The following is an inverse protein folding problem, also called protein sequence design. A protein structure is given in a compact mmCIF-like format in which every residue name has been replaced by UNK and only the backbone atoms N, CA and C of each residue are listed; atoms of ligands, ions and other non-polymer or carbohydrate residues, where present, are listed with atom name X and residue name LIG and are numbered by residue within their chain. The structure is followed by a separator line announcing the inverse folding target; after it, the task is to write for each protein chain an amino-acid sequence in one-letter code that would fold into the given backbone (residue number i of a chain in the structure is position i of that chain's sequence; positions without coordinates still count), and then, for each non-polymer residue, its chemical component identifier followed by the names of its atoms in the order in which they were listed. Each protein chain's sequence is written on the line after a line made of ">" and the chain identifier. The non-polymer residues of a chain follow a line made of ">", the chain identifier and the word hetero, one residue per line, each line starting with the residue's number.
data_IF_624555040776
#
_entry.id   IF_624555040776
#
_cell.length_a   1.000
_cell.length_b   1.000
_cell.length_c   1.000
_cell.angle_alpha   90.00
_cell.angle_beta   90.00
_cell.angle_gamma   90.00
#
_symmetry.space_group_name_H-M   'P 1'
#
loop_
_entity.id
_entity.type
_entity.pdbx_description
1 polymer ?
#
# COMPACT_ATOMS: atom_id res chain seq x y z
N UNK A 1 -48.67 -30.10 -33.06
CA UNK A 1 -47.91 -30.43 -33.89
C UNK A 1 -46.17 -30.42 -34.32
N UNK A 2 -45.54 -30.83 -34.27
CA UNK A 2 -45.30 -32.49 -34.49
C UNK A 2 -44.01 -32.87 -35.20
N UNK A 3 -43.25 -33.85 -34.86
CA UNK A 3 -43.46 -35.38 -34.39
C UNK A 3 -42.07 -36.06 -33.94
N UNK A 4 -42.04 -37.09 -32.96
CA UNK A 4 -41.26 -37.91 -32.10
C UNK A 4 -41.86 -39.48 -33.03
N UNK A 5 -40.99 -39.83 -33.02
CA UNK A 5 -39.71 -40.93 -32.64
C UNK A 5 -38.75 -41.36 -33.69
N UNK A 6 -37.78 -42.30 -33.47
CA UNK A 6 -37.19 -42.94 -32.79
C UNK A 6 -36.15 -43.17 -32.42
N UNK A 7 -35.29 -43.51 -30.93
CA UNK A 7 -33.79 -44.29 -30.46
C UNK A 7 -33.50 -45.22 -30.53
N UNK A 8 -32.48 -45.63 -30.76
CA UNK A 8 -31.87 -47.13 -30.96
C UNK A 8 -30.64 -47.45 -29.53
N UNK A 9 -30.61 -48.85 -29.63
CA UNK A 9 -30.28 -49.26 -28.21
C UNK A 9 -28.72 -49.98 -28.07
N UNK A 10 -28.60 -50.29 -26.97
CA UNK A 10 -27.49 -51.24 -26.69
C UNK A 10 -25.53 -51.02 -26.96
N UNK A 11 -25.03 -51.03 -26.13
CA UNK A 11 -23.65 -51.59 -26.85
C UNK A 11 -22.86 -51.31 -25.36
N UNK A 12 -22.37 -52.31 -24.40
CA UNK A 12 -22.01 -52.81 -23.33
C UNK A 12 -21.02 -53.84 -24.07
N UNK A 13 -19.83 -54.05 -23.52
CA UNK A 13 -18.94 -54.85 -22.78
C UNK A 13 -17.32 -53.98 -22.33
N UNK A 14 -16.32 -54.84 -21.78
CA UNK A 14 -16.69 -55.67 -20.25
C UNK A 14 -16.00 -55.45 -19.15
N UNK A 15 -16.31 -56.07 -17.91
CA UNK A 15 -15.30 -56.44 -16.86
C UNK A 15 -14.01 -56.89 -17.41
N UNK A 16 -13.22 -56.66 -16.72
CA UNK A 16 -11.83 -57.49 -16.08
C UNK A 16 -11.16 -56.86 -15.21
N UNK A 17 -11.15 -57.36 -13.78
CA UNK A 17 -10.36 -58.51 -13.45
C UNK A 17 -9.13 -58.14 -13.18
N UNK A 18 -9.37 -57.95 -11.69
CA UNK A 18 -7.43 -57.60 -11.30
C UNK A 18 -6.75 -59.01 -10.79
N UNK A 19 -5.25 -58.95 -11.09
CA UNK A 19 -4.91 -59.98 -10.67
C UNK A 19 -3.56 -59.99 -9.43
N UNK A 20 -3.85 -60.29 -8.26
CA UNK A 20 -3.03 -60.14 -6.67
C UNK A 20 -2.19 -61.07 -6.98
N UNK A 21 -0.85 -60.48 -6.33
CA UNK A 21 0.26 -60.81 -6.03
C UNK A 21 1.40 -60.42 -6.32
N UNK A 22 2.61 -60.10 -5.83
CA UNK A 22 2.90 -60.89 -4.28
C UNK A 22 3.96 -59.72 -3.34
N UNK A 23 4.12 -59.53 -2.23
CA UNK A 23 5.03 -59.31 -1.38
C UNK A 23 6.06 -60.29 -1.24
N UNK A 24 7.49 -59.71 -1.47
CA UNK A 24 8.50 -60.15 -0.65
C UNK A 24 8.66 -59.97 0.46
N UNK A 25 9.16 -61.30 1.19
CA UNK A 25 9.02 -61.36 2.90
C UNK A 25 10.33 -60.38 3.56
N UNK A 26 10.21 -60.17 4.76
CA UNK A 26 11.33 -59.40 5.55
C UNK A 26 12.40 -60.22 5.67
N UNK A 27 13.46 -59.63 4.98
CA UNK A 27 14.94 -60.18 5.93
C UNK A 27 15.54 -59.24 6.83
N UNK A 28 15.88 -59.99 8.12
CA UNK A 28 16.76 -59.26 8.75
C UNK A 28 17.97 -59.38 8.66
N UNK A 29 18.48 -57.60 8.87
CA UNK A 29 19.39 -57.29 9.56
C UNK A 29 20.40 -57.18 10.47
N UNK A 30 21.57 -57.43 10.80
CA UNK A 30 21.97 -57.30 11.85
C UNK A 30 22.35 -56.16 12.92
N UNK A 31 22.44 -55.59 13.82
CA UNK A 31 23.07 -54.47 14.15
C UNK A 31 23.86 -53.90 14.10
N UNK A 32 24.76 -52.74 13.92
CA UNK A 32 25.75 -52.39 13.40
C UNK A 32 25.88 -51.31 14.53
N UNK A 33 27.42 -51.53 15.33
CA UNK A 33 27.58 -50.25 16.28
C UNK A 33 27.60 -48.80 16.24
N UNK A 34 27.50 -48.11 17.59
CA UNK A 34 26.98 -47.20 17.68
C UNK A 34 27.86 -46.15 17.17
N UNK A 35 27.55 -44.46 16.77
CA UNK A 35 28.28 -43.37 16.58
C UNK A 35 27.91 -42.37 17.72
N UNK A 36 28.43 -41.99 18.52
CA UNK A 36 28.02 -40.82 19.61
C UNK A 36 27.93 -39.49 18.30
N UNK A 37 26.52 -39.39 18.80
CA UNK A 37 26.21 -37.97 18.08
C UNK A 37 26.50 -37.48 19.59
N UNK A 38 27.36 -36.19 19.30
CA UNK A 38 27.41 -35.06 20.56
C UNK A 38 26.79 -34.33 20.52
N UNK A 39 25.84 -34.00 21.79
CA UNK A 39 24.37 -33.08 21.79
C UNK A 39 25.80 -31.78 21.96
N UNK A 40 25.44 -31.28 21.06
CA UNK A 40 26.06 -29.34 20.84
C UNK A 40 24.38 -28.54 21.54
N UNK A 41 24.73 -28.47 22.90
CA UNK A 41 23.98 -27.47 22.86
C UNK A 41 24.20 -26.38 22.98
N UNK A 42 22.85 -25.67 22.54
CA UNK A 42 22.70 -24.83 21.58
C UNK A 42 22.75 -23.37 23.25
N UNK A 43 23.57 -22.70 23.06
CA UNK A 43 23.57 -21.73 24.53
C UNK A 43 22.45 -20.85 24.22
N UNK A 44 21.62 -21.17 25.85
CA UNK A 44 20.61 -20.09 25.91
C UNK A 44 21.47 -18.34 26.44
N UNK A 45 21.20 -17.05 25.22
CA UNK A 45 21.85 -16.16 25.59
C UNK A 45 20.76 -15.51 26.37
N UNK A 46 20.46 -15.14 26.83
CA UNK A 46 19.84 -14.21 28.14
C UNK A 46 19.94 -12.48 27.24
N UNK A 47 19.08 -12.38 26.60
CA UNK A 47 19.16 -10.71 25.88
C UNK A 47 18.66 -9.89 27.22
N UNK A 48 19.18 -9.23 27.75
CA UNK A 48 18.78 -8.32 28.68
C UNK A 48 18.10 -6.89 28.18
N UNK A 49 17.41 -7.13 28.47
CA UNK A 49 16.35 -5.48 28.70
C UNK A 49 16.62 -4.36 29.00
N UNK A 50 17.59 -3.58 28.40
CA UNK A 50 17.77 -2.06 28.05
C UNK A 50 16.92 -1.33 28.40
N UNK A 51 15.88 -0.99 29.77
CA UNK A 51 14.98 -0.10 29.77
C UNK A 51 15.49 1.45 29.67
N UNK A 52 15.59 2.00 29.38
CA UNK A 52 15.18 3.19 29.13
C UNK A 52 14.43 4.22 29.12
N UNK A 53 14.54 4.52 30.55
CA UNK A 53 13.20 5.16 31.14
C UNK A 53 13.28 6.42 30.98
N UNK A 54 12.54 7.54 30.46
CA UNK A 54 13.48 8.95 30.47
C UNK A 54 12.02 9.65 31.73
N UNK A 55 13.18 9.76 32.68
CA UNK A 55 12.65 10.59 33.68
C UNK A 55 12.32 12.38 33.38
N UNK A 56 11.46 12.38 33.74
CA UNK A 56 10.75 13.76 33.80
C UNK A 56 10.90 14.85 35.28
N UNK A 57 11.82 15.00 35.50
CA UNK A 57 12.03 15.78 36.67
C UNK A 57 11.78 17.32 36.85
N UNK A 58 10.89 17.43 37.74
CA UNK A 58 10.31 18.75 37.86
C UNK A 58 11.78 19.43 38.99
N UNK A 59 11.89 21.05 38.25
CA UNK A 59 12.30 21.58 39.41
C UNK A 59 10.94 22.91 39.94
N UNK A 60 10.93 22.76 41.49
CA UNK A 60 9.79 23.71 41.63
C UNK A 60 11.11 24.29 42.91
N UNK A 61 11.43 25.67 42.95
CA UNK A 61 11.00 26.39 44.08
C UNK A 61 11.70 28.14 43.55
N UNK A 62 11.39 29.04 43.76
CA UNK A 62 10.51 29.34 45.09
C UNK A 62 10.64 31.07 45.45
N UNK A 63 9.83 31.98 46.04
CA UNK A 63 9.62 32.90 46.41
C UNK A 63 10.37 34.42 45.25
N UNK A 64 9.70 35.56 45.35
CA UNK A 64 9.27 36.20 47.15
C UNK A 64 8.00 37.32 46.71
N UNK A 65 7.51 37.60 47.58
CA UNK A 65 6.36 38.92 47.58
C UNK A 65 7.37 39.89 47.21
N UNK A 66 5.87 40.84 46.74
CA UNK A 66 5.53 42.34 46.95
C UNK A 66 4.11 42.80 47.02
N UNK A 67 3.53 43.15 47.96
CA UNK A 67 2.15 44.15 48.16
C UNK A 67 2.43 45.14 47.16
N UNK A 68 0.86 46.26 46.84
CA UNK A 68 -0.12 45.93 47.25
C UNK A 68 -0.96 46.86 46.13
N UNK A 69 -2.52 47.11 45.89
CA UNK A 69 -3.37 47.85 46.10
C UNK A 69 -3.70 49.35 45.54
N UNK A 70 -3.89 49.84 44.44
CA UNK A 70 -5.43 50.15 45.62
C UNK A 70 -6.05 50.49 43.84
N UNK A 71 -7.36 50.57 44.76
CA UNK A 71 -8.76 50.39 43.33
C UNK A 71 -9.17 51.69 42.99
N UNK A 72 -10.29 52.26 42.90
CA UNK A 72 -10.60 53.21 41.12
C UNK A 72 -11.33 54.69 41.49
N UNK A 73 -11.31 55.69 40.61
CA UNK A 73 -12.51 56.65 41.02
C UNK A 73 -12.26 57.62 39.63
N UNK A 74 -13.82 57.67 38.73
CA UNK A 74 -14.45 58.79 38.47
C UNK A 74 -13.85 60.22 38.35
N UNK A 75 -13.99 60.89 37.38
CA UNK A 75 -13.98 62.44 36.98
C UNK A 75 -14.49 63.04 35.89
N UNK A 76 -15.60 63.12 35.35
CA UNK A 76 -16.14 64.54 34.98
C UNK A 76 -15.30 65.67 33.90
N UNK A 77 -15.87 65.29 32.19
CA UNK A 77 -16.37 67.07 31.34
C UNK A 77 -14.92 67.78 31.47
N UNK A 78 -14.58 68.40 29.96
CA UNK A 78 -15.16 69.48 29.34
C UNK A 78 -15.58 69.57 28.55
N UNK A 79 -16.42 70.94 28.00
CA UNK A 79 -16.87 70.98 26.76
C UNK A 79 -16.23 71.81 26.09
N UNK A 80 -16.80 71.62 24.39
CA UNK A 80 -16.79 73.44 23.56
C UNK A 80 -15.03 73.68 23.17
N UNK A 81 -14.91 73.86 21.89
CA UNK A 81 -14.49 74.60 21.22
C UNK A 81 -15.03 73.90 19.73
N UNK A 82 -15.64 74.92 18.79
CA UNK A 82 -15.82 75.15 17.00
C UNK A 82 -14.01 75.71 16.59
N UNK A 83 -14.28 74.56 15.48
CA UNK A 83 -13.75 75.20 14.18
C UNK A 83 -14.22 74.46 13.11
N UNK A 84 -14.84 75.57 12.30
CA UNK A 84 -15.06 74.76 10.97
C UNK A 84 -14.11 74.10 9.86
N UNK A 85 -14.45 72.85 9.24
CA UNK A 85 -13.79 72.63 7.94
C UNK A 85 -14.70 71.93 7.20
N UNK A 86 -15.30 72.15 5.96
CA UNK A 86 -15.93 72.12 4.93
C UNK A 86 -15.71 70.20 5.06
N UNK A 87 -16.81 69.58 5.18
CA UNK A 87 -17.14 67.94 5.24
C UNK A 87 -17.22 68.18 3.60
N UNK A 88 -15.74 67.46 2.50
CA UNK A 88 -15.76 66.56 1.37
C UNK A 88 -16.40 65.48 1.99
N UNK A 89 -17.44 64.90 0.65
CA UNK A 89 -18.13 63.95 0.61
C UNK A 89 -16.85 62.90 0.48
N UNK A 90 -16.91 61.98 1.34
CA UNK A 90 -15.97 60.71 1.21
C UNK A 90 -16.59 59.78 0.53
N UNK A 91 -15.44 59.37 -1.05
CA UNK A 91 -15.83 58.40 -1.91
C UNK A 91 -16.57 57.11 -1.07
N UNK A 92 -17.08 56.00 -1.71
CA UNK A 92 -17.77 54.82 -0.81
C UNK A 92 -16.29 54.35 -0.99
N UNK A 93 -16.80 53.50 0.02
CA UNK A 93 -15.19 51.96 0.03
C UNK A 93 -15.41 51.29 -1.03
N UNK A 94 -14.97 51.02 -2.05
CA UNK A 94 -14.93 50.04 -2.88
C UNK A 94 -15.61 49.16 -2.30
N UNK A 95 -16.82 48.89 -3.03
CA UNK A 95 -17.44 47.33 -2.84
C UNK A 95 -16.46 45.85 -2.58
N UNK A 96 -16.78 45.75 -1.11
CA UNK A 96 -16.74 44.58 -0.70
C UNK A 96 -16.84 43.66 -1.61
N UNK A 97 -15.74 42.80 -2.32
CA UNK A 97 -16.20 41.97 -3.48
C UNK A 97 -15.96 40.78 -2.68
N UNK A 98 -17.13 40.15 -2.34
CA UNK A 98 -17.24 39.28 -1.86
C UNK A 98 -17.16 37.87 -2.30
N UNK A 99 -16.09 37.43 -2.42
CA UNK A 99 -15.39 36.32 -2.69
C UNK A 99 -16.10 35.01 -1.86
N UNK A 100 -17.34 34.63 -2.81
CA UNK A 100 -18.26 33.57 -2.05
C UNK A 100 -16.66 32.34 -2.30
N UNK A 101 -16.29 32.26 -1.27
CA UNK A 101 -15.57 31.21 -1.00
C UNK A 101 -16.23 29.86 -1.68
N UNK A 102 -16.37 29.49 -2.69
CA UNK A 102 -17.09 28.11 -3.15
C UNK A 102 -16.53 27.32 -1.82
N UNK A 103 -17.42 26.78 -0.91
CA UNK A 103 -17.21 25.71 0.02
C UNK A 103 -16.92 24.55 -1.15
N UNK A 104 -16.27 23.94 -1.25
CA UNK A 104 -15.98 22.48 -1.77
C UNK A 104 -16.35 21.96 -0.49
N UNK A 105 -17.45 21.06 -1.28
CA UNK A 105 -18.00 19.87 -0.66
C UNK A 105 -17.25 18.95 -0.49
N UNK A 106 -17.13 18.35 0.93
CA UNK A 106 -16.34 17.49 0.73
C UNK A 106 -17.10 16.04 1.51
N UNK A 107 -16.53 14.76 1.71
CA UNK A 107 -17.18 14.03 2.15
C UNK A 107 -16.20 13.01 2.43
N UNK A 108 -16.09 11.94 3.63
CA UNK A 108 -15.86 10.86 4.02
C UNK A 108 -15.84 9.44 3.12
N UNK A 109 -15.99 8.57 2.46
CA UNK A 109 -16.14 7.70 1.94
C UNK A 109 -15.29 6.35 2.37
N UNK A 110 -15.87 5.24 2.69
CA UNK A 110 -15.39 3.89 2.83
C UNK A 110 -15.43 2.92 1.68
N UNK A 111 -14.67 1.97 1.66
CA UNK A 111 -15.33 0.80 0.64
C UNK A 111 -14.50 -0.32 1.69
N UNK A 112 -15.48 -1.39 1.48
CA UNK A 112 -14.76 -2.38 2.37
C UNK A 112 -14.47 -3.44 1.22
N UNK A 113 -13.34 -4.20 1.40
CA UNK A 113 -12.58 -4.93 -0.05
C UNK A 113 -12.90 -6.41 0.99
N UNK A 114 -13.50 -7.69 -0.61
CA UNK A 114 -13.49 -9.02 -0.33
C UNK A 114 -12.59 -9.34 -1.24
N UNK A 115 -11.02 -9.86 -0.58
CA UNK A 115 -10.12 -10.55 -1.65
C UNK A 115 -9.89 -11.70 -1.98
N UNK A 116 -9.48 -12.07 -2.96
CA UNK A 116 -9.72 -13.52 -3.21
C UNK A 116 -8.77 -13.72 -4.30
N UNK A 117 -7.29 -14.69 -3.71
CA UNK A 117 -6.55 -14.88 -4.34
C UNK A 117 -6.78 -15.94 -5.61
N UNK A 118 -6.68 -15.78 -6.64
CA UNK A 118 -6.65 -16.73 -8.19
C UNK A 118 -5.47 -17.16 -8.48
N UNK A 119 -4.45 -16.60 -8.18
CA UNK A 119 -2.92 -17.23 -8.46
C UNK A 119 -2.71 -17.43 -6.38
N UNK A 120 -1.27 -18.36 -6.63
CA UNK A 120 -0.43 -18.07 -5.71
C UNK A 120 0.07 -16.25 -5.19
N UNK A 121 0.37 -16.05 -3.97
CA UNK A 121 1.09 -14.85 -3.20
C UNK A 121 2.35 -14.94 -2.84
N UNK A 122 3.15 -13.99 -3.16
CA UNK A 122 4.29 -13.88 -2.62
C UNK A 122 4.17 -12.17 -2.25
N UNK A 123 4.61 -12.16 -0.76
CA UNK A 123 4.55 -10.68 -0.19
C UNK A 123 6.12 -10.93 0.45
N UNK A 124 7.31 -10.88 0.51
CA UNK A 124 8.45 -10.97 0.78
C UNK A 124 8.61 -9.45 2.18
N UNK A 125 9.31 -9.97 3.19
CA UNK A 125 9.99 -8.82 3.59
C UNK A 125 11.15 -8.24 3.24
N UNK A 126 11.73 -7.43 4.07
CA UNK A 126 12.78 -6.89 3.50
C UNK A 126 14.30 -6.93 4.17
N UNK A 127 13.78 -7.87 5.03
CA UNK A 127 14.84 -8.00 5.73
C UNK A 127 15.48 -9.68 5.81
N UNK A 128 15.15 -10.18 4.50
CA UNK A 128 15.72 -11.42 3.87
C UNK A 128 17.07 -11.53 2.99
N UNK A 129 18.17 -11.81 3.68
CA UNK A 129 19.46 -12.16 3.07
C UNK A 129 19.63 -13.75 2.36
N UNK A 130 18.77 -14.59 2.51
CA UNK A 130 18.92 -15.96 1.78
C UNK A 130 18.18 -16.46 0.36
N UNK A 131 18.63 -17.26 0.28
CA UNK A 131 18.05 -17.91 -0.76
C UNK A 131 16.35 -18.29 -0.35
N UNK A 132 16.04 -18.71 0.19
CA UNK A 132 14.36 -18.70 0.73
C UNK A 132 14.22 -17.55 0.82
N UNK A 133 13.36 -16.87 0.56
CA UNK A 133 12.65 -15.22 0.37
C UNK A 133 11.05 -15.93 1.76
N UNK A 134 11.12 -15.26 2.96
CA UNK A 134 9.91 -15.99 3.67
C UNK A 134 8.69 -14.70 3.01
N UNK A 135 7.75 -15.00 3.66
CA UNK A 135 6.27 -14.18 3.80
C UNK A 135 6.64 -13.18 4.88
N UNK A 136 6.08 -12.19 4.52
CA UNK A 136 6.24 -10.59 5.64
C UNK A 136 5.00 -10.73 6.52
N UNK A 137 5.20 -11.15 7.88
CA UNK A 137 4.47 -11.68 9.01
C UNK A 137 4.29 -10.36 9.84
N UNK A 138 3.42 -10.47 10.36
CA UNK A 138 2.76 -9.23 11.82
C UNK A 138 2.13 -10.15 13.31
N UNK A 139 2.25 -9.32 14.21
CA UNK A 139 2.00 -10.27 15.37
C UNK A 139 0.29 -9.36 15.32
N UNK A 140 -0.57 -10.30 15.74
CA UNK A 140 -1.63 -10.50 15.94
C UNK A 140 -1.82 -11.20 17.46
N UNK A 141 -2.58 -10.31 18.03
CA UNK A 141 -2.67 -10.56 19.45
C UNK A 141 -3.98 -11.57 19.78
N UNK A 142 -3.79 -13.00 19.73
CA UNK A 142 -5.09 -14.25 19.76
C UNK A 142 -5.97 -13.28 21.09
N UNK A 143 -6.69 -14.11 21.24
CA UNK A 143 -8.32 -14.13 21.96
C UNK A 143 -7.66 -14.24 23.62
N UNK A 144 -6.77 -15.18 23.71
CA UNK A 144 -5.95 -15.59 24.87
C UNK A 144 -5.06 -14.45 25.59
N UNK A 145 -4.84 -13.37 24.70
CA UNK A 145 -3.82 -12.27 25.06
C UNK A 145 -2.33 -12.53 24.46
N UNK A 146 -2.08 -13.92 23.99
CA UNK A 146 -0.94 -14.47 23.17
C UNK A 146 -0.58 -13.79 22.00
N UNK A 147 0.48 -13.44 21.17
CA UNK A 147 0.96 -13.02 20.23
C UNK A 147 1.55 -13.76 18.79
N UNK A 148 0.73 -14.31 17.87
CA UNK A 148 1.22 -14.81 16.91
C UNK A 148 1.47 -14.04 15.39
N UNK A 149 2.51 -14.53 14.91
CA UNK A 149 3.12 -13.98 13.52
C UNK A 149 2.56 -14.52 12.20
N UNK A 150 1.50 -13.78 12.24
CA UNK A 150 0.33 -14.32 10.46
C UNK A 150 1.16 -13.17 9.70
N UNK A 151 1.25 -14.25 8.45
CA UNK A 151 1.59 -13.64 7.14
C UNK A 151 0.45 -12.06 6.57
N UNK A 152 0.71 -11.11 6.71
CA UNK A 152 0.02 -9.91 6.37
C UNK A 152 0.57 -9.26 5.38
N UNK A 153 -0.21 -8.85 3.94
CA UNK A 153 0.53 -8.13 3.08
C UNK A 153 0.02 -6.86 3.66
N UNK A 154 1.34 -5.72 3.14
CA UNK A 154 0.97 -4.49 3.86
C UNK A 154 0.46 -2.84 3.28
N UNK A 155 -0.64 -2.78 4.19
CA UNK A 155 -1.02 -1.65 3.47
C UNK A 155 -0.63 -0.72 2.50
N UNK A 156 1.02 -0.98 2.84
CA UNK A 156 1.67 0.35 1.97
C UNK A 156 2.19 -0.24 0.52
N UNK A 157 2.29 -1.33 0.84
CA UNK A 157 2.44 -2.21 -0.72
C UNK A 157 0.58 -1.97 -1.23
N UNK A 158 -0.12 -2.27 -1.14
CA UNK A 158 -1.83 -2.29 -1.41
C UNK A 158 -1.71 -1.09 -1.78
N UNK A 159 -1.45 0.25 -1.36
CA UNK A 159 -1.54 1.75 -1.43
C UNK A 159 -0.35 2.01 -2.41
N UNK A 160 0.71 1.22 -3.02
CA UNK A 160 1.55 1.18 -3.95
C UNK A 160 1.35 0.68 -5.11
N UNK A 161 0.46 -0.18 -5.38
CA UNK A 161 -0.48 -0.81 -6.25
C UNK A 161 -1.70 -0.18 -6.87
N UNK A 162 -2.12 0.67 -5.90
CA UNK A 162 -3.56 1.25 -6.53
C UNK A 162 -2.51 2.79 -6.76
N UNK A 163 -1.67 3.26 -5.97
CA UNK A 163 -0.98 4.97 -7.04
C UNK A 163 -0.87 4.57 -8.01
N UNK A 164 0.12 3.53 -7.98
CA UNK A 164 0.22 3.36 -10.11
C UNK A 164 -0.40 3.20 -11.16
N UNK A 165 -1.58 2.25 -10.79
CA UNK A 165 -2.81 2.47 -11.26
C UNK A 165 -3.48 4.17 -11.54
N UNK A 166 -3.48 4.45 -10.36
CA UNK A 166 -3.83 6.23 -10.60
C UNK A 166 -2.75 6.73 -11.06
N UNK A 167 -1.60 6.67 -11.48
CA UNK A 167 -0.96 6.90 -12.20
C UNK A 167 -0.40 6.87 -13.70
N UNK A 168 -0.96 5.63 -14.25
CA UNK A 168 -1.21 5.23 -15.53
C UNK A 168 -2.66 6.11 -15.75
N UNK A 169 -3.82 5.96 -15.22
CA UNK A 169 -5.02 6.31 -15.74
C UNK A 169 -4.33 8.34 -15.62
N UNK A 170 -3.99 9.07 -14.85
CA UNK A 170 -3.72 10.37 -15.08
C UNK A 170 -2.58 10.94 -16.36
N UNK A 171 -1.52 9.77 -16.27
CA UNK A 171 -1.01 9.62 -17.66
C UNK A 171 -1.79 10.06 -19.16
N UNK A 172 -2.54 8.93 -19.24
CA UNK A 172 -3.63 8.92 -20.19
C UNK A 172 -4.69 9.80 -20.24
N UNK A 173 -4.98 10.89 -19.64
CA UNK A 173 -5.22 12.12 -19.55
C UNK A 173 -4.09 13.99 -19.57
N UNK A 174 -3.50 13.35 -18.78
CA UNK A 174 -2.33 14.48 -19.34
C UNK A 174 -1.53 14.15 -20.02
N UNK A 175 -0.94 13.47 -20.50
CA UNK A 175 -0.08 12.94 -21.75
C UNK A 175 0.81 13.93 -21.61
N UNK A 176 2.21 13.37 -20.55
CA UNK A 176 3.01 13.93 -20.35
C UNK A 176 4.22 13.11 -20.15
N UNK A 177 4.70 11.74 -21.30
CA UNK A 177 5.86 11.40 -21.33
C UNK A 177 6.88 12.46 -22.00
N UNK A 178 7.74 12.20 -21.37
CA UNK A 178 8.82 12.89 -21.83
C UNK A 178 8.86 14.48 -21.11
N UNK A 179 8.04 14.50 -21.04
CA UNK A 179 7.58 16.14 -20.34
C UNK A 179 7.91 16.39 -19.07
N UNK A 180 8.08 15.44 -18.06
CA UNK A 180 8.01 15.59 -16.28
C UNK A 180 9.50 15.43 -16.06
N UNK A 181 9.70 16.32 -14.92
CA UNK A 181 11.33 16.28 -14.32
C UNK A 181 10.98 14.89 -13.45
N UNK A 182 12.25 14.13 -13.35
CA UNK A 182 12.65 12.71 -12.45
C UNK A 182 12.08 13.03 -11.58
N UNK A 183 12.12 14.33 -10.03
CA UNK A 183 11.28 14.01 -8.72
C UNK A 183 9.86 13.87 -8.85
N UNK A 184 9.30 14.83 -10.13
CA UNK A 184 7.58 14.82 -10.28
C UNK A 184 6.89 13.19 -10.33
N UNK A 185 8.06 12.65 -11.62
CA UNK A 185 7.97 11.48 -12.29
C UNK A 185 7.37 10.30 -10.81
N UNK A 186 8.77 10.27 -10.42
CA UNK A 186 9.12 9.86 -8.85
C UNK A 186 7.86 9.61 -7.60
N UNK A 187 7.39 10.84 -7.59
CA UNK A 187 6.31 11.67 -7.20
C UNK A 187 4.68 11.05 -7.44
N UNK A 188 4.47 10.94 -8.65
CA UNK A 188 3.19 10.12 -9.01
C UNK A 188 2.97 8.96 -8.93
N UNK A 189 4.04 8.07 -9.21
CA UNK A 189 4.62 7.00 -9.39
C UNK A 189 4.94 5.99 -8.00
N UNK A 190 5.42 6.51 -7.40
CA UNK A 190 6.17 6.15 -5.44
C UNK A 190 5.74 6.99 -4.73
N UNK A 191 5.06 8.34 -4.83
CA UNK A 191 5.36 8.72 -4.05
C UNK A 191 6.78 10.11 -3.44
N UNK A 192 7.45 9.62 -3.78
CA UNK A 192 8.74 10.61 -3.95
C UNK A 192 9.18 10.11 -2.63
N UNK A 193 11.03 10.75 -2.76
CA UNK A 193 11.60 10.97 -1.50
C UNK A 193 11.89 12.16 -0.92
N UNK A 194 11.69 12.25 0.29
CA UNK A 194 12.24 13.60 1.05
C UNK A 194 13.71 13.62 0.92
N UNK A 195 14.40 15.13 0.17
CA UNK A 195 15.41 15.30 0.03
C UNK A 195 15.73 16.82 0.69
N UNK A 196 16.89 16.91 0.96
CA UNK A 196 17.65 17.94 1.62
C UNK A 196 17.87 18.96 0.38
N UNK A 197 17.16 19.92 -0.48
CA UNK A 197 17.03 20.55 -0.92
C UNK A 197 17.69 21.80 -0.49
N UNK A 198 18.53 22.94 -1.49
CA UNK A 198 19.49 24.17 -1.05
C UNK A 198 18.69 25.66 -1.66
N UNK A 199 17.25 25.10 -2.72
CA UNK A 199 15.94 25.96 -2.99
C UNK A 199 15.50 26.32 -2.01
N UNK A 200 14.66 27.20 -2.20
CA UNK A 200 13.26 27.70 -1.09
C UNK A 200 12.43 26.43 -1.79
N UNK A 201 11.35 25.70 -0.48
CA UNK A 201 10.39 24.98 -0.37
C UNK A 201 9.56 25.36 -0.58
N UNK A 202 8.51 24.28 -1.65
CA UNK A 202 7.12 25.02 -2.29
C UNK A 202 6.08 25.11 -1.53
N UNK A 203 6.03 26.86 -1.36
CA UNK A 203 5.14 27.46 -0.33
C UNK A 203 3.59 26.67 -0.09
N UNK A 204 2.52 26.93 1.11
CA UNK A 204 1.71 26.36 1.58
C UNK A 204 0.62 26.37 0.71
N UNK A 205 0.48 27.42 0.08
CA UNK A 205 -0.74 27.79 -0.81
C UNK A 205 -0.14 27.09 -2.35
N UNK A 206 1.23 27.09 -2.71
CA UNK A 206 1.62 25.28 -3.92
C UNK A 206 1.09 24.17 -3.62
N UNK A 207 1.07 23.92 -2.66
CA UNK A 207 1.32 22.56 -1.93
C UNK A 207 -0.51 22.20 -1.92
N UNK A 208 -1.46 23.10 -1.51
CA UNK A 208 -2.62 23.29 -1.31
C UNK A 208 -3.61 23.25 -3.05
N UNK A 209 -2.90 24.02 -4.01
CA UNK A 209 -3.26 24.18 -4.98
C UNK A 209 -3.38 22.99 -5.65
N UNK A 210 -1.61 22.56 -6.04
CA UNK A 210 -1.73 21.33 -6.30
C UNK A 210 -2.61 19.76 -5.91
N UNK A 211 -2.42 20.42 -4.66
CA UNK A 211 -3.60 19.14 -3.95
C UNK A 211 -5.22 18.92 -4.16
N UNK A 212 -5.07 20.45 -4.70
CA UNK A 212 -6.55 20.51 -5.20
C UNK A 212 -6.77 20.01 -6.79
N UNK A 213 -5.93 20.48 -7.63
CA UNK A 213 -5.86 20.49 -9.12
C UNK A 213 -5.71 19.16 -9.51
N UNK A 214 -4.77 18.43 -8.63
CA UNK A 214 -4.06 17.01 -9.41
C UNK A 214 -4.98 15.71 -7.74
N UNK A 215 -5.47 15.16 -8.94
CA UNK A 215 -6.97 14.38 -8.06
C UNK A 215 -5.57 13.57 -7.07
N UNK A 216 -4.79 12.86 -8.12
CA UNK A 216 -3.85 11.64 -7.49
C UNK A 216 -2.43 12.24 -6.42
N UNK A 217 -2.57 13.52 -6.48
CA UNK A 217 -1.82 14.34 -5.31
C UNK A 217 -3.32 14.55 -4.02
N UNK A 218 -3.79 14.73 -4.51
CA UNK A 218 -5.07 15.02 -3.78
C UNK A 218 -5.61 13.97 -2.62
N UNK A 219 -5.50 12.83 -3.27
CA UNK A 219 -5.72 11.09 -3.02
C UNK A 219 -4.56 10.50 -1.91
N UNK A 220 -3.45 10.52 -3.26
CA UNK A 220 -2.74 10.06 -2.09
C UNK A 220 -1.16 10.35 -1.73
N UNK A 221 -0.86 12.20 -2.18
CA UNK A 221 -0.10 12.94 -1.60
C UNK A 221 1.20 12.77 -1.98
N UNK A 222 2.11 12.67 -1.43
CA UNK A 222 3.67 12.97 -2.56
C UNK A 222 4.40 13.83 -1.67
N UNK A 223 5.37 13.51 -1.98
CA UNK A 223 6.96 14.39 -1.44
C UNK A 223 7.70 15.65 -2.66
N UNK A 224 7.41 16.53 -1.93
CA UNK A 224 7.53 17.96 -2.51
C UNK A 224 9.00 18.31 -2.49
N UNK A 225 10.11 17.40 -3.07
CA UNK A 225 11.67 18.22 -2.68
C UNK A 225 11.74 17.93 -1.27
N UNK A 226 12.01 18.89 -0.08
CA UNK A 226 11.97 18.90 0.92
C UNK A 226 10.54 19.24 2.15
N UNK A 227 9.49 18.98 1.25
CA UNK A 227 7.58 19.39 2.36
C UNK A 227 6.96 18.03 1.70
N UNK A 228 6.13 17.65 2.37
CA UNK A 228 5.56 16.46 2.32
C UNK A 228 3.64 16.65 2.37
N UNK A 229 3.04 16.48 1.43
CA UNK A 229 1.88 16.64 0.89
C UNK A 229 1.61 15.74 1.74
N UNK A 230 0.28 16.12 2.44
CA UNK A 230 -0.38 14.76 3.10
C UNK A 230 -1.48 14.13 2.39
N UNK A 231 -1.97 13.23 1.96
CA UNK A 231 -2.96 12.74 0.79
C UNK A 231 -4.32 12.32 1.87
N UNK A 232 -5.40 12.40 0.73
CA UNK A 232 -6.93 12.12 1.79
C UNK A 232 -7.07 9.89 2.28
N UNK A 233 -6.46 9.36 1.66
CA UNK A 233 -6.66 8.14 1.30
C UNK A 233 -5.86 7.65 2.79
N UNK A 234 -6.50 6.54 2.90
CA UNK A 234 -6.31 6.02 4.67
C UNK A 234 -6.29 4.02 3.81
N UNK A 235 -5.66 3.12 3.88
CA UNK A 235 -5.58 2.15 3.26
C UNK A 235 -5.13 0.99 4.31
N UNK A 236 -6.10 -0.15 4.36
CA UNK A 236 -6.16 -1.40 5.35
C UNK A 236 -4.65 -1.73 5.30
N UNK A 237 -4.37 -2.90 5.52
CA UNK A 237 -3.63 -4.13 5.30
C UNK A 237 -4.65 -4.84 4.35
N UNK A 238 -3.90 -5.64 3.81
CA UNK A 238 -4.84 -7.39 3.51
C UNK A 238 -4.75 -8.48 3.92
N UNK A 239 -5.35 -8.40 5.03
CA UNK A 239 -5.53 -9.11 5.95
C UNK A 239 -5.84 -10.66 5.46
N UNK A 240 -5.26 -11.94 5.35
CA UNK A 240 -5.83 -13.66 4.85
C UNK A 240 -6.97 -13.91 6.59
N UNK A 241 -8.03 -14.48 5.81
CA UNK A 241 -8.77 -14.87 6.35
C UNK A 241 -8.27 -16.36 7.02
N UNK A 242 -7.31 -16.13 8.58
CA UNK A 242 -7.32 -17.68 9.01
C UNK A 242 -7.87 -17.32 10.39
N UNK A 243 -7.14 -18.96 10.94
CA UNK A 243 -7.79 -19.20 12.53
C UNK A 243 -7.12 -17.86 13.13
N UNK A 244 -5.95 -17.57 13.20
CA UNK A 244 -5.41 -16.37 13.78
C UNK A 244 -5.54 -14.95 13.69
N UNK A 245 -6.74 -15.01 13.10
CA UNK A 245 -7.16 -12.94 12.44
C UNK A 245 -8.42 -13.32 12.29
N UNK A 246 -8.87 -14.30 12.52
CA UNK A 246 -10.99 -14.26 12.52
C UNK A 246 -11.64 -13.31 13.57
N UNK A 247 -10.94 -13.19 14.46
CA UNK A 247 -11.20 -12.40 15.59
C UNK A 247 -11.14 -10.47 15.81
N UNK A 248 -10.20 -10.48 14.28
CA UNK A 248 -10.12 -8.89 14.53
C UNK A 248 -10.77 -8.60 12.87
N UNK A 249 -11.18 -9.72 12.08
CA UNK A 249 -12.02 -9.15 10.99
C UNK A 249 -13.75 -8.43 11.23
N UNK A 250 -13.91 -7.39 10.35
CA UNK A 250 -15.27 -6.74 10.13
C UNK A 250 -16.62 -7.91 10.28
N UNK A 251 -16.02 -8.95 9.20
CA UNK A 251 -16.78 -9.48 8.17
C UNK A 251 -16.61 -11.35 9.00
N UNK A 252 -17.54 -12.05 9.68
CA UNK A 252 -17.19 -13.45 9.92
C UNK A 252 -16.97 -14.20 8.71
N UNK A 253 -15.77 -14.92 8.58
CA UNK A 253 -16.52 -16.50 7.73
C UNK A 253 -17.44 -17.35 7.28
N UNK A 254 -17.37 -17.65 6.30
CA UNK A 254 -18.88 -18.22 6.03
C UNK A 254 -18.04 -20.16 6.05
N UNK A 255 -16.84 -19.69 5.48
CA UNK A 255 -15.72 -21.39 5.86
C UNK A 255 -15.14 -21.51 6.82
N UNK A 256 -15.27 -23.12 7.03
CA UNK A 256 -14.02 -23.54 8.10
C UNK A 256 -12.29 -22.91 7.73
N UNK A 257 -12.27 -22.30 8.87
CA UNK A 257 -11.10 -21.59 8.19
C UNK A 257 -9.61 -22.47 8.37
N UNK A 258 -8.57 -22.47 7.99
CA UNK A 258 -6.96 -22.99 8.59
C UNK A 258 -7.01 -22.29 9.03
N UNK A 259 -5.45 -22.79 9.43
CA UNK A 259 -4.31 -21.98 10.56
C UNK A 259 -3.15 -21.13 9.05
N UNK A 260 -2.79 -20.37 9.49
CA UNK A 260 -1.59 -19.90 8.54
C UNK A 260 -0.71 -20.88 8.64
N UNK A 261 -0.67 -21.74 9.45
CA UNK A 261 0.63 -23.02 9.23
C UNK A 261 0.34 -24.04 8.30
N UNK A 262 -1.03 -24.30 8.21
CA UNK A 262 -1.76 -25.30 6.92
C UNK A 262 -2.04 -24.53 5.53
N UNK A 263 -2.02 -23.19 5.54
CA UNK A 263 -2.04 -22.24 4.42
C UNK A 263 -0.58 -22.13 3.72
N UNK A 264 0.46 -22.08 4.69
CA UNK A 264 1.57 -21.21 3.81
C UNK A 264 1.87 -22.70 3.12
N UNK A 265 2.79 -22.29 1.99
CA UNK A 265 3.57 -22.64 1.14
C UNK A 265 4.95 -22.57 0.68
N UNK A 266 5.93 -23.55 0.04
CA UNK A 266 6.98 -22.54 -0.15
C UNK A 266 6.99 -23.32 -1.72
N UNK A 267 7.31 -22.75 -2.21
CA UNK A 267 7.79 -22.42 -3.98
C UNK A 267 9.17 -22.63 -4.13
N UNK A 268 9.40 -23.58 -5.03
CA UNK A 268 10.62 -23.32 -5.72
C UNK A 268 11.09 -22.87 -7.11
N UNK A 269 12.38 -22.14 -7.65
CA UNK A 269 12.04 -21.55 -8.49
C UNK A 269 13.71 -22.24 -9.03
N UNK A 270 14.55 -22.58 -9.66
CA UNK A 270 15.75 -22.61 -10.78
C UNK A 270 15.86 -21.57 -11.61
N UNK A 271 17.03 -20.90 -11.10
CA UNK A 271 17.57 -20.30 -12.07
C UNK A 271 18.81 -20.50 -13.18
N UNK A 272 18.69 -20.94 -14.36
CA UNK A 272 19.87 -21.02 -15.00
C UNK A 272 20.95 -20.00 -15.23
N UNK A 273 21.74 -20.00 -15.18
CA UNK A 273 23.35 -19.37 -15.11
C UNK A 273 23.64 -20.04 -16.68
N UNK A 274 23.27 -18.58 -17.44
CA UNK A 274 23.71 -18.40 -19.10
C UNK A 274 24.95 -17.89 -19.26
N UNK A 275 25.69 -18.02 -18.02
CA UNK A 275 27.26 -17.50 -18.15
C UNK A 275 28.36 -18.05 -19.12
N UNK A 276 27.92 -19.16 -20.39
CA UNK A 276 27.91 -19.95 -21.32
C UNK A 276 27.98 -18.76 -22.28
N UNK A 277 29.00 -18.32 -22.92
CA UNK A 277 28.67 -17.08 -24.12
C UNK A 277 28.15 -17.72 -25.73
N UNK A 278 27.43 -19.21 -25.41
CA UNK A 278 27.33 -19.83 -26.29
C UNK A 278 26.16 -19.29 -27.46
N UNK A 279 25.18 -18.64 -26.97
CA UNK A 279 24.16 -17.71 -27.66
C UNK A 279 23.99 -16.42 -28.23
N UNK A 280 25.32 -15.72 -27.81
CA UNK A 280 25.81 -14.33 -27.63
C UNK A 280 26.99 -13.85 -29.13
N UNK A 281 26.45 -13.81 -29.94
CA UNK A 281 27.31 -13.37 -31.23
C UNK A 281 28.97 -12.28 -30.25
N UNK A 282 29.62 -12.78 -30.49
CA UNK A 282 30.87 -12.24 -29.96
C UNK A 282 31.19 -10.33 -30.89
N UNK A 283 31.40 -9.84 -29.85
CA UNK A 283 30.94 -8.10 -29.98
C UNK A 283 31.93 -7.95 -28.86
N UNK A 284 33.49 -8.53 -29.00
CA UNK A 284 33.95 -8.50 -28.94
C UNK A 284 35.48 -8.90 -29.48
N UNK A 285 36.44 -8.91 -29.86
CA UNK A 285 37.67 -8.77 -29.97
C UNK A 285 38.78 -8.18 -28.93
N UNK A 286 38.38 -8.83 -27.50
CA UNK A 286 39.25 -8.35 -26.49
C UNK A 286 40.22 -9.59 -26.24
N UNK A 287 41.53 -9.37 -26.15
CA UNK A 287 42.85 -10.24 -26.39
C UNK A 287 42.67 -11.13 -25.13
N UNK A 288 42.58 -11.91 -25.32
CA UNK A 288 42.47 -13.81 -24.58
C UNK A 288 44.29 -13.51 -23.79
N UNK A 289 43.88 -12.99 -22.67
CA UNK A 289 45.04 -13.24 -21.70
C UNK A 289 45.01 -14.72 -20.88
N UNK A 290 45.66 -15.72 -20.49
CA UNK A 290 45.02 -16.77 -20.17
C UNK A 290 45.61 -17.44 -18.60
N UNK A 291 44.73 -17.10 -18.12
CA UNK A 291 44.46 -18.30 -17.02
C UNK A 291 42.98 -17.78 -16.08
N UNK A 292 42.04 -18.59 -15.94
CA UNK A 292 40.84 -18.48 -15.08
C UNK A 292 40.19 -19.80 -15.16
N UNK A 293 39.83 -20.21 -14.05
CA UNK A 293 39.23 -21.97 -14.12
C UNK A 293 37.70 -21.38 -14.69
N UNK A 294 37.46 -22.27 -15.88
CA UNK A 294 36.01 -22.13 -16.18
C UNK A 294 35.13 -22.02 -14.84
N UNK A 295 34.15 -21.23 -14.22
CA UNK A 295 33.71 -21.43 -13.05
C UNK A 295 32.02 -21.71 -13.40
N UNK A 296 31.95 -22.57 -13.07
CA UNK A 296 30.54 -23.72 -13.60
C UNK A 296 29.45 -22.75 -13.68
N UNK A 297 28.68 -23.00 -14.60
CA UNK A 297 27.57 -22.58 -14.52
C UNK A 297 26.85 -23.22 -13.49
N UNK A 298 26.59 -22.14 -12.06
CA UNK A 298 25.52 -22.33 -10.97
C UNK A 298 24.48 -22.00 -10.78
N UNK A 299 23.79 -23.45 -11.06
CA UNK A 299 21.76 -23.42 -11.10
C UNK A 299 21.82 -22.63 -9.87
N UNK A 300 21.37 -21.72 -9.36
CA UNK A 300 20.66 -20.85 -8.44
C UNK A 300 19.43 -21.91 -7.84
N UNK A 301 18.85 -22.23 -7.27
CA UNK A 301 18.13 -22.34 -6.68
C UNK A 301 17.48 -21.74 -5.45
N UNK A 302 16.31 -21.15 -5.45
CA UNK A 302 15.47 -19.82 -4.51
C UNK A 302 14.14 -20.53 -4.63
N UNK A 303 13.75 -20.32 -3.21
CA UNK A 303 12.81 -20.82 -2.51
C UNK A 303 12.11 -19.29 -2.23
N UNK A 304 10.25 -19.82 -2.17
CA UNK A 304 9.38 -18.11 -1.90
C UNK A 304 8.52 -18.98 -1.23
N UNK A 305 8.39 -18.28 0.11
CA UNK A 305 6.98 -18.76 0.91
C UNK A 305 5.87 -17.87 0.38
N UNK A 306 4.68 -18.60 0.21
CA UNK A 306 3.38 -18.28 -0.42
C UNK A 306 2.15 -18.64 0.09
N UNK A 307 1.38 -17.62 -0.10
CA UNK A 307 -0.03 -17.83 0.44
C UNK A 307 -0.83 -18.66 -1.19
N UNK A 308 -1.22 -19.62 -0.76
CA UNK A 308 -1.82 -20.35 -2.53
C UNK A 308 -3.31 -19.87 -2.85
N UNK A 309 -3.39 -20.36 -4.12
CA UNK A 309 -4.40 -19.93 -4.79
C UNK A 309 -5.84 -20.65 -3.59
N UNK A 310 -6.71 -19.68 -3.78
CA UNK A 310 -8.11 -19.70 -2.92
C UNK A 310 -7.69 -19.11 -2.04
N UNK A 311 -6.95 -18.37 -1.33
CA UNK A 311 -6.92 -17.71 0.24
C UNK A 311 -7.68 -16.20 -0.20
N UNK A 312 -8.65 -16.22 0.87
CA UNK A 312 -9.04 -15.20 0.91
C UNK A 312 -8.71 -14.09 2.26
N UNK A 313 -8.88 -12.82 1.79
CA UNK A 313 -8.79 -11.56 2.43
C UNK A 313 -9.49 -10.37 3.05
N UNK A 314 -9.84 -9.76 3.89
CA UNK A 314 -10.16 -8.49 3.91
C UNK A 314 -9.63 -7.40 3.70
N UNK A 315 -9.88 -6.30 3.69
CA UNK A 315 -9.58 -5.42 3.53
C UNK A 315 -10.31 -4.02 3.65
N UNK A 316 -9.78 -2.78 3.48
CA UNK A 316 -10.62 -1.22 3.30
C UNK A 316 -9.68 -0.43 2.90
N UNK A 317 -10.85 0.63 2.25
CA UNK A 317 -10.03 1.91 1.83
C UNK A 317 -11.06 2.76 2.83
N UNK A 318 -10.17 3.81 3.03
CA UNK A 318 -11.09 4.87 3.35
C UNK A 318 -10.56 6.52 2.98
N UNK A 319 -11.04 7.22 2.10
CA UNK A 319 -10.93 8.95 1.83
C UNK A 319 -11.91 10.02 2.94
N UNK A 320 -10.70 10.73 3.24
CA UNK A 320 -11.36 11.01 4.60
C UNK A 320 -11.47 12.99 3.95
N UNK A 321 -12.77 13.29 4.12
CA UNK A 321 -12.46 15.00 3.76
C UNK A 321 -12.25 15.39 2.07
N UNK A 322 -12.99 14.44 1.49
CA UNK A 322 -12.15 14.70 -0.27
C UNK A 322 -13.45 14.78 -1.01
N UNK A 323 -12.91 16.07 -1.87
CA UNK A 323 -13.58 16.58 -2.90
C UNK A 323 -14.68 15.38 -4.01
N UNK A 324 -15.73 15.76 -4.49
CA UNK A 324 -15.79 15.00 -5.29
C UNK A 324 -15.32 14.32 -6.38
N UNK A 325 -14.13 15.55 -7.15
CA UNK A 325 -13.27 15.01 -8.10
C UNK A 325 -12.33 13.67 -7.85
N UNK A 326 -11.82 13.84 -6.26
CA UNK A 326 -10.87 13.01 -5.61
C UNK A 326 -11.53 11.67 -5.70
N UNK A 327 -12.83 11.69 -5.07
CA UNK A 327 -13.68 10.26 -4.54
C UNK A 327 -14.03 9.81 -6.41
N UNK A 328 -13.97 10.85 -7.20
CA UNK A 328 -14.75 9.92 -8.98
C UNK A 328 -13.22 9.85 -9.42
N UNK A 329 -11.89 9.72 -9.02
CA UNK A 329 -10.32 9.57 -9.52
C UNK A 329 -10.37 8.33 -8.79
N UNK A 330 -11.02 8.25 -7.32
CA UNK A 330 -10.45 6.98 -6.56
C UNK A 330 -11.21 5.72 -7.07
N UNK A 331 -12.50 6.19 -7.31
CA UNK A 331 -13.60 5.06 -7.61
C UNK A 331 -13.02 4.36 -8.94
N UNK A 332 -12.35 4.95 -10.14
CA UNK A 332 -12.31 4.77 -11.24
C UNK A 332 -10.59 3.59 -10.81
N UNK A 333 -9.83 4.26 -9.82
CA UNK A 333 -8.29 3.66 -9.81
C UNK A 333 -9.00 2.40 -8.92
N UNK A 334 -10.07 2.26 -8.24
CA UNK A 334 -10.86 0.76 -7.79
C UNK A 334 -11.20 -0.15 -8.75
N UNK A 335 -11.86 0.53 -9.52
CA UNK A 335 -12.30 -0.09 -10.73
C UNK A 335 -11.57 -0.70 -11.29
N UNK A 336 -10.80 -0.43 -11.81
CA UNK A 336 -9.46 -0.50 -12.83
C UNK A 336 -8.75 -1.99 -11.70
N UNK A 337 -8.04 -1.82 -10.04
CA UNK A 337 -7.95 -2.92 -9.82
C UNK A 337 -9.20 -3.71 -9.46
N UNK A 338 -10.00 -3.80 -9.63
CA UNK A 338 -11.25 -4.77 -9.06
C UNK A 338 -11.23 -5.89 -10.30
N UNK A 339 -11.02 -5.15 -11.62
CA UNK A 339 -11.03 -5.47 -12.89
C UNK A 339 -9.79 -6.64 -13.47
N UNK A 340 -8.80 -6.18 -12.98
CA UNK A 340 -7.48 -7.04 -13.10
C UNK A 340 -6.51 -6.63 -12.10
N UNK A 341 -7.04 -7.20 -10.57
CA UNK A 341 -6.01 -6.67 -9.66
C UNK A 341 -5.04 -7.98 -9.37
N UNK A 342 -3.90 -7.20 -8.95
CA UNK A 342 -2.71 -7.92 -8.54
C UNK A 342 -2.04 -7.61 -7.52
N UNK A 343 -1.76 -8.21 -6.56
CA UNK A 343 -1.04 -8.16 -4.82
C UNK A 343 0.71 -9.00 -4.86
N UNK A 344 1.10 -8.02 -4.39
CA UNK A 344 2.58 -8.86 -3.72
C UNK A 344 3.46 -8.78 -4.55
N UNK A 345 4.56 -10.02 -4.97
CA UNK A 345 5.40 -9.88 -5.50
C UNK A 345 5.48 -11.00 -6.61
N UNK A 346 6.37 -11.16 -7.61
CA UNK A 346 6.99 -12.14 -8.49
C UNK A 346 5.58 -11.79 -9.72
N UNK A 347 5.10 -10.57 -9.88
CA UNK A 347 3.71 -10.39 -10.44
C UNK A 347 3.93 -10.77 -12.15
N UNK A 348 4.97 -10.80 -12.62
CA UNK A 348 5.79 -11.13 -13.77
C UNK A 348 5.74 -12.85 -14.33
N UNK A 349 5.46 -13.22 -13.20
CA UNK A 349 5.62 -14.96 -12.99
C UNK A 349 4.65 -15.40 -12.83
N UNK A 350 3.25 -14.58 -13.14
CA UNK A 350 1.88 -15.66 -12.63
C UNK A 350 1.75 -15.31 -11.29
N UNK A 351 2.20 -14.65 -10.75
CA UNK A 351 2.24 -14.33 -8.85
C UNK A 351 0.95 -13.23 -8.89
N UNK A 352 0.34 -13.55 -7.79
CA UNK A 352 -0.37 -11.78 -7.19
C UNK A 352 -2.06 -11.69 -8.03
N UNK A 353 -2.31 -12.49 -8.84
CA UNK A 353 -3.70 -11.95 -8.92
C UNK A 353 -4.81 -12.57 -8.41
N UNK A 354 -5.82 -11.72 -7.87
CA UNK A 354 -6.71 -11.60 -7.07
C UNK A 354 -8.30 -11.12 -7.98
N UNK A 355 -9.11 -11.83 -7.35
CA UNK A 355 -10.43 -10.89 -7.78
C UNK A 355 -11.22 -10.01 -6.48
N UNK A 356 -11.70 -9.28 -6.52
CA UNK A 356 -12.09 -8.58 -5.75
C UNK A 356 -13.60 -7.93 -5.63
N UNK A 357 -14.04 -8.41 -4.91
CA UNK A 357 -15.48 -7.94 -4.48
C UNK A 357 -15.28 -6.34 -3.53
N UNK A 358 -15.69 -5.16 -4.01
CA UNK A 358 -16.29 -3.71 -2.83
C UNK A 358 -17.35 -3.56 -2.91
N UNK A 359 -17.41 -3.12 -1.79
CA UNK A 359 -18.94 -2.26 -0.93
C UNK A 359 -18.49 -1.27 -0.55
N UNK A 360 -18.88 0.10 -1.01
CA UNK A 360 -18.88 1.38 -1.06
C UNK A 360 -19.62 2.23 0.17
N UNK A 361 -19.65 3.22 0.56
CA UNK A 361 -20.70 3.60 1.98
C UNK A 361 -19.62 5.24 2.34
N UNK A 362 -20.83 5.79 2.30
CA UNK A 362 -20.83 7.56 2.82
C UNK A 362 -20.45 7.54 4.19
N UNK A 363 -19.75 8.03 4.88
CA UNK A 363 -19.35 7.75 7.01
C UNK A 363 -19.78 9.19 6.92
N UNK A 364 -19.46 10.40 6.46
CA UNK A 364 -19.75 11.79 6.98
C UNK A 364 -19.55 12.79 5.66
N UNK A 365 -20.86 13.55 5.98
CA UNK A 365 -20.99 14.47 4.76
C UNK A 365 -21.77 14.13 3.98
N UNK A 366 -21.66 15.15 2.60
CA UNK A 366 -22.51 15.05 1.57
C UNK A 366 -22.49 14.08 0.77
N UNK A 367 -23.45 13.05 -0.21
CA UNK A 367 -22.78 11.85 -0.93
C UNK A 367 -22.54 12.62 -1.97
N UNK A 368 -20.93 12.32 -2.81
CA UNK A 368 -20.51 12.86 -3.40
C UNK A 368 -20.73 13.02 -4.73
N UNK A 369 -20.96 13.99 -5.44
CA UNK A 369 -21.73 13.95 -7.04
C UNK A 369 -21.11 13.16 -7.88
N UNK A 370 -21.76 12.95 -8.74
CA UNK A 370 -21.18 12.00 -10.08
C UNK A 370 -20.30 13.56 -10.93
N UNK A 371 -18.86 13.56 -11.03
CA UNK A 371 -18.12 14.17 -11.66
C UNK A 371 -17.29 13.69 -13.03
N UNK A 372 -16.96 13.63 -13.75
CA UNK A 372 -16.20 13.23 -14.86
C UNK A 372 -14.78 13.62 -14.22
N UNK A 373 -13.93 13.46 -13.80
CA UNK A 373 -12.62 14.22 -13.12
C UNK A 373 -11.65 14.35 -14.57
N UNK A 374 -11.30 13.31 -15.17
CA UNK A 374 -10.98 13.29 -16.45
C UNK A 374 -11.41 14.57 -17.50
N UNK A 375 -12.76 14.84 -17.58
CA UNK A 375 -12.84 16.43 -18.60
C UNK A 375 -12.43 17.26 -17.74
N UNK A 376 -12.58 17.51 -16.26
CA UNK A 376 -12.02 18.70 -15.32
C UNK A 376 -10.66 18.46 -15.52
N UNK A 377 -9.88 17.19 -15.60
CA UNK A 377 -8.24 17.27 -15.70
C UNK A 377 -7.87 18.02 -16.84
N UNK A 378 -8.30 18.15 -18.14
CA UNK A 378 -8.39 18.13 -19.34
C UNK A 378 -8.41 19.16 -19.28
N UNK A 379 -9.33 19.92 -19.20
CA UNK A 379 -10.29 21.58 -19.08
C UNK A 379 -8.46 22.14 -18.21
N UNK A 380 -8.18 21.66 -17.41
CA UNK A 380 -6.94 22.05 -16.74
C UNK A 380 -5.44 21.81 -16.44
N UNK A 381 -5.41 21.09 -17.58
CA UNK A 381 -4.21 20.11 -18.04
C UNK A 381 -3.00 20.96 -18.15
N UNK A 382 -2.69 22.10 -18.78
CA UNK A 382 -1.55 22.77 -18.55
C UNK A 382 -0.76 22.89 -17.23
N UNK A 383 -1.70 24.15 -16.68
CA UNK A 383 -1.89 24.52 -15.06
C UNK A 383 -1.30 23.26 -14.31
N UNK A 384 -1.75 22.22 -14.27
CA UNK A 384 -1.28 20.57 -13.85
C UNK A 384 0.18 20.30 -14.42
N UNK A 385 0.37 20.56 -15.57
CA UNK A 385 1.99 20.14 -15.89
C UNK A 385 2.79 21.47 -15.76
N UNK A 386 2.37 22.34 -15.17
CA UNK A 386 3.35 23.50 -14.61
C UNK A 386 3.39 23.55 -13.29
N UNK A 387 2.78 23.23 -12.56
CA UNK A 387 2.54 22.69 -11.05
C UNK A 387 3.43 21.42 -11.28
N UNK A 388 3.65 20.27 -12.27
CA UNK A 388 4.49 19.09 -12.03
C UNK A 388 6.20 19.31 -12.50
N UNK A 389 6.15 20.49 -13.34
CA UNK A 389 7.65 21.05 -13.78
C UNK A 389 8.21 21.55 -12.91
N UNK A 390 7.73 22.34 -11.96
CA UNK A 390 7.96 23.00 -10.71
C UNK A 390 7.87 22.14 -9.15
N UNK A 391 7.95 21.01 -9.75
CA UNK A 391 8.17 19.91 -8.35
C UNK A 391 8.87 19.75 -7.50
#
# INVERSE_FOLDING_TARGET
>A
MGSIPPSRLLGTPPSRSSPARHLPVRRRSRPMVGHRVREARIPTQRIAATRTLATTERTTEASADNHARIDPGAGASNADRRDGIPRVPNPHPPAARQRRRNITMTSTVHWDLDIYALSSISHKDDSTSTTTALFRREEVIQPDGTGELVPIISGNSFRGTLRRIGEELLRDVLDYEGTLSLPAAHTLRSGGALRKTKGEPLSGSRLEHARNLIPLIGVFGGNSSSTMIKGRAQIGKVVPRVKETEHIMSRPSKLPLLSQFELLGIERYSRFDDSDTADFPSTAAAEADAESPATGSHLMRYEVETLPAGTTFESWIRLTRATDLQIAFFTDVLAEFTAAGRLGGRLSIGHGMVRVESTRSTTAGTPASAVDWREHLRSVRDDALEVLANW
#
